data_IF_235858926620
#
_entry.id   IF_235858926620
#
_cell.length_a   1.000
_cell.length_b   1.000
_cell.length_c   1.000
_cell.angle_alpha   90.00
_cell.angle_beta   90.00
_cell.angle_gamma   90.00
#
_symmetry.space_group_name_H-M   'P 1'
#
loop_
_entity.id
_entity.type
_entity.pdbx_description
1 polymer ?
#
# COMPACT_ATOMS: atom_id res chain seq x y z
N UNK A 1 3.11 15.82 -19.17
CA UNK A 1 3.72 15.08 -18.17
C UNK A 1 5.26 15.11 -18.13
N UNK A 2 6.05 15.56 -17.01
CA UNK A 2 7.43 16.31 -16.67
C UNK A 2 7.85 15.00 -15.62
N UNK A 3 8.84 14.59 -16.03
CA UNK A 3 9.78 13.38 -15.47
C UNK A 3 11.20 14.16 -14.75
N UNK A 4 11.31 13.39 -13.40
CA UNK A 4 12.37 14.06 -12.81
C UNK A 4 13.30 12.77 -12.32
N UNK A 5 14.60 13.16 -12.32
CA UNK A 5 15.67 12.32 -12.27
C UNK A 5 15.32 12.35 -10.07
N UNK A 6 15.24 10.96 -9.64
CA UNK A 6 15.32 10.55 -8.41
C UNK A 6 16.71 10.49 -7.13
N UNK A 7 16.94 10.97 -6.44
CA UNK A 7 17.91 10.71 -5.74
C UNK A 7 17.44 11.08 -4.27
N UNK A 8 18.33 10.03 -3.46
CA UNK A 8 18.54 9.59 -1.67
C UNK A 8 19.64 10.13 -1.14
N UNK A 9 19.47 11.56 -0.61
CA UNK A 9 20.71 12.15 0.01
C UNK A 9 20.72 10.95 1.25
N UNK A 10 22.06 10.85 1.39
CA UNK A 10 22.87 10.05 2.64
C UNK A 10 22.12 10.11 3.64
N UNK A 11 21.70 11.34 4.62
CA UNK A 11 20.92 12.01 5.23
C UNK A 11 19.35 11.40 5.77
N UNK A 12 18.96 11.53 4.54
CA UNK A 12 17.20 10.72 4.31
C UNK A 12 17.58 8.81 4.40
N UNK A 13 18.53 8.48 3.26
CA UNK A 13 18.71 7.18 3.65
C UNK A 13 18.92 6.76 5.38
N UNK A 14 20.10 7.60 5.85
CA UNK A 14 20.46 7.45 6.91
C UNK A 14 18.81 6.87 8.11
N UNK A 15 18.35 8.11 7.84
CA UNK A 15 16.87 8.63 8.33
C UNK A 15 16.05 7.67 8.21
N UNK A 16 15.79 7.22 7.24
CA UNK A 16 14.90 5.98 6.88
C UNK A 16 15.27 4.57 6.90
N UNK A 17 16.93 3.97 7.53
CA UNK A 17 17.08 3.40 7.45
C UNK A 17 16.98 3.00 9.19
N UNK A 18 17.12 4.46 9.81
CA UNK A 18 16.47 3.79 11.66
C UNK A 18 15.17 3.95 11.85
N UNK A 19 14.04 3.51 10.56
CA UNK A 19 12.79 3.35 10.32
C UNK A 19 11.90 4.58 10.59
N UNK A 20 12.60 5.95 10.56
CA UNK A 20 12.09 7.40 10.24
C UNK A 20 12.00 7.99 9.08
N UNK A 21 12.49 8.90 9.40
CA UNK A 21 12.21 10.21 8.00
C UNK A 21 11.43 10.96 7.56
N UNK A 22 10.10 11.05 8.50
CA UNK A 22 9.15 12.51 8.60
C UNK A 22 8.50 12.30 7.31
N UNK A 23 7.72 13.15 7.32
CA UNK A 23 6.29 13.37 6.60
C UNK A 23 7.58 13.94 4.91
N UNK A 24 8.33 14.54 5.16
CA UNK A 24 9.67 15.07 4.10
C UNK A 24 10.47 14.01 3.33
N UNK A 25 10.50 12.81 3.95
CA UNK A 25 11.06 11.77 3.48
C UNK A 25 10.07 10.86 2.60
N UNK A 26 9.00 10.65 3.09
CA UNK A 26 7.86 10.24 2.31
C UNK A 26 7.27 10.45 1.08
N UNK A 27 7.07 12.53 1.25
CA UNK A 27 6.76 12.62 -0.03
C UNK A 27 7.77 12.90 -0.66
N UNK A 28 9.08 12.93 -0.57
CA UNK A 28 10.07 12.41 -2.08
C UNK A 28 9.96 10.92 -2.08
N UNK A 29 9.37 9.76 -1.74
CA UNK A 29 9.14 8.68 -1.58
C UNK A 29 7.82 8.55 -2.88
N UNK A 30 6.78 9.75 -2.57
CA UNK A 30 5.67 9.52 -3.36
C UNK A 30 6.29 10.42 -4.81
N UNK A 31 6.75 10.82 -4.92
CA UNK A 31 7.54 11.48 -5.81
C UNK A 31 8.14 10.38 -6.96
N UNK A 32 9.00 9.20 -5.99
CA UNK A 32 9.20 8.05 -7.32
C UNK A 32 8.55 7.63 -7.85
N UNK A 33 7.29 7.05 -7.18
CA UNK A 33 6.31 6.38 -7.54
C UNK A 33 4.94 7.29 -8.66
N UNK A 34 5.07 8.59 -8.11
CA UNK A 34 4.76 9.47 -9.46
C UNK A 34 5.45 9.51 -10.51
N UNK A 35 6.61 9.43 -10.46
CA UNK A 35 7.55 9.33 -11.78
C UNK A 35 7.89 7.79 -12.37
N UNK A 36 7.16 6.70 -11.31
CA UNK A 36 6.97 5.42 -12.29
C UNK A 36 6.11 4.99 -12.78
N UNK A 37 4.87 5.85 -12.68
CA UNK A 37 3.69 5.56 -13.14
C UNK A 37 3.54 6.40 -14.28
N UNK A 38 4.04 7.49 -14.43
CA UNK A 38 4.14 8.47 -15.69
C UNK A 38 4.82 7.31 -16.51
N UNK A 39 6.13 6.83 -16.24
CA UNK A 39 7.03 5.93 -16.99
C UNK A 39 5.94 4.35 -17.31
N UNK A 40 5.67 4.04 -16.29
CA UNK A 40 4.36 3.09 -16.85
C UNK A 40 3.62 3.04 -18.09
N UNK A 41 2.99 4.53 -17.95
CA UNK A 41 2.22 4.97 -18.68
C UNK A 41 2.72 4.97 -19.99
N UNK A 42 3.85 5.54 -20.27
CA UNK A 42 4.58 5.77 -21.45
C UNK A 42 4.93 4.61 -22.02
N UNK A 43 5.46 3.85 -21.15
CA UNK A 43 5.32 2.17 -21.86
C UNK A 43 4.78 1.52 -21.75
N UNK A 44 3.28 1.37 -21.39
CA UNK A 44 1.67 0.71 -22.39
C UNK A 44 1.30 1.65 -23.37
N UNK A 45 1.67 2.34 -24.03
CA UNK A 45 1.19 3.07 -24.82
C UNK A 45 2.00 2.39 -26.02
N UNK A 46 3.42 2.82 -25.92
CA UNK A 46 4.60 1.91 -26.93
C UNK A 46 4.80 0.64 -26.65
N UNK A 47 4.35 -0.18 -25.61
CA UNK A 47 4.07 -1.50 -25.72
C UNK A 47 3.03 -1.94 -26.96
N UNK A 48 1.91 -1.75 -26.59
CA UNK A 48 1.09 -1.44 -27.08
C UNK A 48 1.05 -1.47 -28.39
N UNK A 49 1.76 -0.45 -29.02
CA UNK A 49 1.64 -0.36 -30.13
C UNK A 49 2.79 -1.26 -31.11
N UNK A 50 3.73 -1.46 -30.53
CA UNK A 50 5.14 -2.01 -30.95
C UNK A 50 4.55 -3.92 -31.22
N UNK A 51 3.79 -4.34 -29.70
CA UNK A 51 3.20 -5.32 -29.82
C UNK A 51 1.84 -5.83 -31.06
N UNK A 52 1.86 -4.25 -32.15
CA UNK A 52 -0.09 -5.19 -32.54
C UNK A 52 -1.20 -5.47 -31.69
N UNK A 53 -1.03 -4.41 -30.49
CA UNK A 53 -2.44 -4.88 -29.82
C UNK A 53 -3.49 -4.28 -30.05
N UNK A 54 -4.80 -5.10 -30.03
CA UNK A 54 -6.15 -4.33 -30.90
C UNK A 54 -6.48 -2.85 -30.73
N UNK A 55 -6.10 -2.73 -29.38
CA UNK A 55 -6.42 -1.69 -28.66
C UNK A 55 -5.27 -0.35 -28.68
N UNK A 56 -4.40 -0.48 -29.60
CA UNK A 56 -3.22 0.37 -29.36
C UNK A 56 -3.52 1.78 -29.83
N UNK A 57 -4.47 1.72 -31.07
CA UNK A 57 -5.02 3.29 -31.36
C UNK A 57 -5.81 3.90 -30.49
N UNK A 58 -6.58 2.97 -29.77
CA UNK A 58 -7.43 3.91 -28.74
C UNK A 58 -6.52 3.95 -27.53
N UNK A 59 -5.81 2.92 -27.23
CA UNK A 59 -4.83 3.49 -26.04
C UNK A 59 -4.11 4.79 -26.57
N UNK A 60 -3.48 4.98 -27.62
CA UNK A 60 -2.82 6.47 -27.94
C UNK A 60 -3.39 7.53 -27.95
N UNK A 61 -4.80 7.68 -28.32
CA UNK A 61 -5.94 8.24 -28.26
C UNK A 61 -6.29 9.26 -27.66
N UNK A 62 -6.48 7.76 -26.28
CA UNK A 62 -6.66 8.18 -24.48
C UNK A 62 -5.67 8.84 -24.08
N UNK A 63 -4.22 8.82 -24.11
CA UNK A 63 -3.32 8.78 -23.90
C UNK A 63 -3.14 10.78 -24.42
N UNK A 64 -3.25 10.85 -25.13
CA UNK A 64 -3.09 12.33 -26.21
C UNK A 64 -4.15 13.35 -25.36
N UNK A 65 -5.05 12.41 -25.14
CA UNK A 65 -6.75 13.18 -24.16
C UNK A 65 -5.84 13.46 -22.88
N UNK A 66 -5.60 12.35 -22.09
CA UNK A 66 -5.17 12.91 -20.89
C UNK A 66 -4.10 13.85 -20.72
N UNK A 67 -3.02 13.79 -21.59
CA UNK A 67 -2.26 14.72 -21.34
C UNK A 67 -2.53 16.30 -22.13
N UNK A 68 -3.42 16.47 -23.01
CA UNK A 68 -4.17 17.58 -22.97
C UNK A 68 -4.81 18.16 -21.79
N UNK A 69 -5.58 17.11 -20.78
CA UNK A 69 -6.05 17.78 -19.54
C UNK A 69 -5.18 18.12 -18.76
N UNK A 70 -3.90 17.37 -19.00
CA UNK A 70 -2.78 17.78 -18.00
C UNK A 70 -2.42 19.22 -18.10
N UNK A 71 -2.62 20.04 -19.18
CA UNK A 71 -2.18 21.62 -19.29
C UNK A 71 -3.22 22.04 -18.36
N UNK A 72 -4.68 22.10 -18.86
CA UNK A 72 -5.64 22.64 -18.34
C UNK A 72 -5.43 22.26 -17.12
N UNK A 73 -5.89 20.89 -16.67
CA UNK A 73 -6.49 20.45 -15.13
C UNK A 73 -5.65 20.07 -14.40
N UNK A 74 -4.09 19.84 -14.33
CA UNK A 74 -2.80 19.36 -13.77
C UNK A 74 -3.43 18.37 -12.66
N UNK A 75 -4.09 19.03 -11.91
CA UNK A 75 -4.40 18.64 -10.44
C UNK A 75 -5.52 17.08 -10.55
N UNK A 76 -6.23 17.56 -11.15
CA UNK A 76 -7.18 16.34 -11.99
C UNK A 76 -6.59 15.30 -12.31
N UNK A 77 -5.63 15.29 -13.27
CA UNK A 77 -4.97 14.10 -14.02
C UNK A 77 -4.12 13.82 -12.70
N UNK A 78 -3.07 14.32 -11.96
CA UNK A 78 -2.45 14.11 -11.11
C UNK A 78 -3.17 12.92 -9.79
N UNK A 79 -4.57 13.40 -9.24
CA UNK A 79 -5.10 12.78 -9.10
C UNK A 79 -5.98 11.28 -8.70
N UNK A 80 -6.03 11.29 -10.30
CA UNK A 80 -6.28 9.86 -11.02
C UNK A 80 -4.80 8.87 -11.29
N UNK A 81 -4.20 9.64 -11.76
CA UNK A 81 -2.75 9.25 -12.48
C UNK A 81 -2.19 8.32 -11.05
N UNK A 82 -2.11 9.42 -10.25
CA UNK A 82 -1.42 8.64 -8.82
C UNK A 82 -2.18 8.26 -8.08
N UNK A 83 -3.45 7.36 -8.68
CA UNK A 83 -4.31 6.79 -7.85
C UNK A 83 -3.26 5.14 -7.69
N UNK A 84 -3.51 4.28 -6.06
CA UNK A 84 -2.67 3.53 -6.62
C UNK A 84 -2.96 2.19 -7.60
N UNK A 85 -3.98 1.88 -7.40
CA UNK A 85 -5.08 1.23 -7.98
C UNK A 85 -4.18 1.33 -10.12
N UNK A 86 -4.07 2.41 -10.66
CA UNK A 86 -3.80 2.33 -11.66
C UNK A 86 -2.39 2.08 -12.09
N UNK A 87 -1.61 2.05 -10.90
CA UNK A 87 -0.56 1.49 -11.15
C UNK A 87 -0.12 0.00 -11.10
N UNK A 88 -1.17 -0.72 -10.38
CA UNK A 88 -1.34 -1.91 -9.92
C UNK A 88 -1.32 -2.28 -11.84
N UNK A 89 -2.66 -1.68 -11.63
CA UNK A 89 -3.33 -1.76 -13.53
C UNK A 89 -2.17 -2.23 -14.56
N UNK A 90 -1.40 -0.73 -14.50
CA UNK A 90 -0.27 -0.59 -15.66
C UNK A 90 0.68 -1.58 -15.29
N UNK A 91 1.14 -2.22 -14.62
CA UNK A 91 2.72 -3.29 -14.32
C UNK A 91 1.72 -4.49 -14.57
N UNK A 92 0.58 -4.64 -14.09
CA UNK A 92 -0.41 -5.63 -14.85
C UNK A 92 -0.24 -6.10 -16.48
N UNK A 93 -0.74 -4.86 -16.81
CA UNK A 93 -1.06 -5.21 -18.21
C UNK A 93 0.17 -4.86 -18.30
N UNK A 94 1.34 -4.38 -18.65
CA UNK A 94 2.53 -4.19 -18.80
C UNK A 94 3.52 -5.68 -18.93
N UNK A 95 2.87 -6.22 -17.73
CA UNK A 95 3.27 -8.01 -17.93
C UNK A 95 2.88 -8.83 -18.95
N UNK A 96 1.18 -8.86 -18.65
CA UNK A 96 0.22 -9.42 -19.80
C UNK A 96 1.18 -8.92 -20.96
N UNK A 97 1.39 -7.70 -21.51
CA UNK A 97 1.63 -7.66 -23.34
C UNK A 97 2.82 -8.02 -23.30
N UNK A 98 3.79 -9.00 -22.16
CA UNK A 98 5.22 -9.48 -22.67
C UNK A 98 4.70 -11.15 -22.33
N UNK A 99 3.46 -11.69 -21.92
CA UNK A 99 3.52 -13.12 -21.75
C UNK A 99 2.50 -13.89 -22.01
N UNK A 100 1.07 -12.84 -22.22
CA UNK A 100 -0.32 -13.16 -22.85
C UNK A 100 -0.83 -12.27 -22.83
N UNK A 101 -0.63 -11.53 -24.28
CA UNK A 101 -1.26 -10.26 -24.90
C UNK A 101 -2.85 -10.35 -24.56
N UNK A 102 -3.47 -11.38 -24.65
CA UNK A 102 -5.18 -11.59 -24.66
C UNK A 102 -5.43 -10.86 -22.88
N UNK A 103 -4.65 -10.74 -22.00
CA UNK A 103 -5.01 -10.76 -20.70
C UNK A 103 -5.14 -9.37 -20.62
N UNK A 104 -4.30 -8.42 -21.59
CA UNK A 104 -3.70 -7.30 -21.61
C UNK A 104 -5.02 -6.32 -21.32
N UNK A 105 -5.19 -4.96 -20.91
CA UNK A 105 -6.17 -4.21 -21.05
C UNK A 105 -5.48 -2.76 -20.98
N UNK A 106 -4.85 -2.83 -22.17
CA UNK A 106 -4.06 -1.06 -22.31
C UNK A 106 -5.49 0.00 -22.72
N UNK A 107 -6.48 -0.87 -23.49
CA UNK A 107 -7.59 0.30 -23.38
C UNK A 107 -8.73 1.03 -21.92
N UNK A 108 -7.88 0.35 -20.60
CA UNK A 108 -8.68 1.16 -19.47
C UNK A 108 -7.99 2.26 -19.33
N UNK A 109 -6.92 2.95 -20.55
CA UNK A 109 -6.45 3.87 -20.11
C UNK A 109 -7.50 4.39 -20.73
N UNK A 110 -8.37 4.91 -21.25
CA UNK A 110 -9.72 5.78 -21.80
C UNK A 110 -10.29 5.93 -20.36
N UNK A 111 -10.40 5.05 -19.00
CA UNK A 111 -11.72 5.44 -18.04
C UNK A 111 -10.36 6.00 -17.32
N UNK A 112 -9.03 5.52 -17.16
CA UNK A 112 -8.21 7.02 -16.85
C UNK A 112 -8.54 7.81 -16.96
N UNK A 113 -8.57 8.42 -18.35
CA UNK A 113 -8.82 9.59 -19.16
C UNK A 113 -10.40 10.33 -18.54
N UNK A 114 -11.17 9.63 -18.66
CA UNK A 114 -12.31 10.02 -18.69
C UNK A 114 -12.78 10.27 -16.94
N UNK A 115 -12.14 9.89 -16.24
CA UNK A 115 -12.25 9.66 -14.63
C UNK A 115 -11.29 11.46 -14.68
N UNK A 116 -10.38 11.28 -15.10
CA UNK A 116 -9.27 12.90 -14.99
C UNK A 116 -10.46 13.98 -15.66
N UNK A 117 -11.13 13.94 -17.06
CA UNK A 117 -12.19 14.83 -17.43
C UNK A 117 -13.25 14.93 -16.51
N UNK A 118 -13.53 13.84 -15.83
CA UNK A 118 -14.93 14.09 -14.39
C UNK A 118 -14.33 14.99 -13.61
N UNK A 119 -13.15 14.74 -13.17
CA UNK A 119 -12.42 15.07 -11.76
C UNK A 119 -12.78 17.02 -12.43
N UNK A 120 -12.02 17.06 -13.23
CA UNK A 120 -11.67 18.52 -14.12
C UNK A 120 -12.90 19.27 -14.34
N UNK A 121 -14.05 18.59 -14.55
CA UNK A 121 -15.43 18.88 -15.43
C UNK A 121 -15.18 19.23 -16.59
N UNK A 122 -14.26 19.05 -17.39
CA UNK A 122 -13.69 19.06 -18.63
C UNK A 122 -14.92 18.56 -20.02
N UNK A 123 -15.41 19.36 -20.58
CA UNK A 123 -15.60 18.77 -21.88
C UNK A 123 -14.72 17.52 -22.34
N UNK A 124 -15.52 16.64 -22.68
CA UNK A 124 -15.17 14.97 -22.92
C UNK A 124 -16.10 13.86 -23.14
N UNK A 125 -15.90 13.51 -24.75
CA UNK A 125 -16.49 12.29 -24.79
C UNK A 125 -15.84 11.06 -24.95
N UNK A 126 -15.88 9.86 -24.24
CA UNK A 126 -14.94 8.76 -24.81
C UNK A 126 -15.28 7.70 -24.75
N UNK A 127 -14.91 7.03 -25.41
CA UNK A 127 -15.67 5.02 -25.67
C UNK A 127 -14.64 4.74 -24.46
N UNK A 128 -15.46 3.74 -23.90
CA UNK A 128 -14.81 2.59 -22.72
C UNK A 128 -15.34 1.68 -22.85
N UNK A 129 -14.14 0.49 -22.18
CA UNK A 129 -14.68 -1.26 -22.65
C UNK A 129 -15.65 -1.11 -21.13
N UNK A 130 -16.86 -2.20 -21.36
CA UNK A 130 -17.27 -2.41 -19.94
C UNK A 130 -16.81 -3.91 -19.69
N UNK A 131 -17.47 -4.42 -18.87
CA UNK A 131 -16.66 -5.97 -18.04
C UNK A 131 -17.44 -6.40 -17.50
N UNK A 132 -17.92 -7.71 -17.03
CA UNK A 132 -18.62 -8.09 -15.91
C UNK A 132 -19.97 -7.29 -14.81
N UNK A 133 -20.63 -6.68 -15.95
CA UNK A 133 -21.51 -5.47 -15.83
C UNK A 133 -21.31 -4.21 -15.29
N UNK A 134 -19.59 -3.75 -15.58
CA UNK A 134 -18.74 -2.57 -14.98
C UNK A 134 -18.18 -2.26 -15.90
N UNK A 135 -18.05 -0.76 -15.12
CA UNK A 135 -17.52 0.44 -15.72
C UNK A 135 -16.65 0.60 -14.46
N UNK A 136 -15.34 0.77 -14.15
CA UNK A 136 -14.48 1.29 -12.99
C UNK A 136 -13.68 2.88 -13.43
N UNK A 137 -14.21 3.67 -12.77
CA UNK A 137 -13.32 5.12 -12.66
C UNK A 137 -12.53 5.27 -12.10
N UNK A 138 -11.43 4.94 -11.94
CA UNK A 138 -10.07 5.20 -10.44
C UNK A 138 -10.08 6.43 -10.23
N UNK A 139 -10.03 6.52 -8.74
CA UNK A 139 -10.47 7.23 -7.90
C UNK A 139 -12.14 7.62 -7.91
N UNK A 140 -12.93 7.30 -8.58
CA UNK A 140 -14.30 7.91 -8.63
C UNK A 140 -15.08 7.12 -7.88
N UNK A 141 -15.50 5.71 -8.41
CA UNK A 141 -16.11 4.43 -8.07
C UNK A 141 -16.62 3.84 -9.42
N UNK A 142 -17.38 3.12 -9.40
CA UNK A 142 -17.89 2.13 -10.20
C UNK A 142 -19.31 2.46 -10.99
N UNK A 143 -19.27 2.18 -12.28
CA UNK A 143 -20.65 2.60 -12.79
C UNK A 143 -21.33 0.88 -13.48
N UNK A 144 -22.44 0.60 -13.15
CA UNK A 144 -23.23 -0.54 -13.82
C UNK A 144 -23.89 -0.48 -14.76
N UNK A 145 -23.19 -0.93 -16.10
CA UNK A 145 -23.91 -0.93 -16.93
C UNK A 145 -23.74 -2.23 -18.11
N UNK A 146 -24.34 -2.86 -18.96
CA UNK A 146 -24.42 -3.68 -19.56
C UNK A 146 -22.26 -3.67 -20.40
N UNK A 147 -22.48 -5.14 -20.50
CA UNK A 147 -21.02 -5.23 -21.19
C UNK A 147 -21.06 -5.19 -22.50
N UNK A 148 -19.86 -4.68 -23.08
CA UNK A 148 -19.58 -4.35 -24.25
C UNK A 148 -18.63 -2.81 -24.64
N UNK A 149 -19.53 -1.93 -25.01
CA UNK A 149 -18.69 -0.57 -25.47
C UNK A 149 -19.53 0.65 -24.82
N UNK A 150 -19.49 1.37 -23.80
CA UNK A 150 -20.01 2.66 -23.46
C UNK A 150 -19.44 4.14 -23.83
N UNK A 151 -20.23 4.96 -23.82
CA UNK A 151 -19.52 6.55 -24.17
C UNK A 151 -19.50 6.71 -22.35
N UNK A 152 -18.55 7.35 -21.75
CA UNK A 152 -18.00 8.44 -20.80
C UNK A 152 -18.46 9.73 -21.47
N UNK A 153 -19.31 10.76 -21.04
CA UNK A 153 -19.21 12.09 -21.18
C UNK A 153 -18.98 12.41 -19.85
N UNK A 154 -18.28 13.46 -19.97
CA UNK A 154 -18.25 14.80 -18.90
C UNK A 154 -18.29 15.99 -19.60
N UNK A 155 -18.60 17.11 -18.79
CA UNK A 155 -18.93 18.19 -19.23
C UNK A 155 -18.59 19.14 -17.84
N UNK A 156 -18.71 20.37 -18.27
CA UNK A 156 -19.03 21.95 -17.16
C UNK A 156 -20.10 21.41 -15.71
N UNK A 157 -21.26 20.54 -16.25
CA UNK A 157 -22.51 20.23 -15.53
C UNK A 157 -22.73 18.83 -14.72
N UNK A 158 -22.17 18.24 -15.55
CA UNK A 158 -22.25 17.24 -14.87
C UNK A 158 -21.31 16.09 -15.88
N UNK A 159 -21.81 14.77 -15.48
CA UNK A 159 -20.94 13.67 -15.94
C UNK A 159 -21.81 12.10 -16.19
N UNK A 160 -22.12 11.68 -17.17
CA UNK A 160 -23.00 10.32 -17.76
C UNK A 160 -22.14 9.62 -18.53
N UNK A 161 -22.48 8.60 -17.93
CA UNK A 161 -22.17 7.10 -18.74
C UNK A 161 -23.32 6.25 -20.15
N UNK A 162 -23.32 6.31 -20.53
CA UNK A 162 -24.64 5.43 -22.19
C UNK A 162 -23.94 4.43 -22.55
N UNK A 163 -24.31 3.19 -22.28
CA UNK A 163 -24.07 1.45 -22.85
C UNK A 163 -25.33 1.12 -23.31
N UNK A 164 -25.58 1.25 -24.74
CA UNK A 164 -26.52 1.29 -25.57
C UNK A 164 -27.96 1.88 -25.04
N UNK A 165 -29.16 1.40 -24.59
CA UNK A 165 -30.25 2.20 -24.22
C UNK A 165 -30.33 2.41 -22.54
N UNK A 166 -29.12 1.68 -21.65
CA UNK A 166 -28.78 2.14 -20.62
C UNK A 166 -28.00 3.39 -20.78
N UNK A 167 -28.40 4.27 -19.57
CA UNK A 167 -27.59 5.88 -19.16
C UNK A 167 -27.64 6.19 -17.59
N UNK A 168 -26.71 5.78 -17.07
CA UNK A 168 -26.76 6.01 -15.72
C UNK A 168 -25.37 7.39 -15.62
N UNK A 169 -26.00 8.67 -14.68
CA UNK A 169 -26.33 9.48 -14.29
C UNK A 169 -24.64 9.87 -12.88
N UNK A 170 -23.52 10.71 -13.54
CA UNK A 170 -22.65 10.32 -12.15
C UNK A 170 -23.12 11.33 -11.17
N UNK A 171 -23.27 10.76 -10.25
CA UNK A 171 -23.98 12.03 -9.27
C UNK A 171 -22.27 13.36 -8.33
N UNK A 172 -22.75 14.74 -8.61
CA UNK A 172 -22.23 15.88 -8.12
C UNK A 172 -21.18 15.27 -6.87
N UNK A 173 -21.89 14.68 -5.29
CA UNK A 173 -21.57 14.14 -4.58
C UNK A 173 -21.01 12.46 -4.73
N UNK A 174 -19.81 12.24 -5.49
CA UNK A 174 -19.17 11.03 -6.14
C UNK A 174 -19.38 9.77 -4.93
N UNK A 175 -19.09 10.36 -3.51
CA UNK A 175 -18.98 9.23 -2.76
C UNK A 175 -19.92 8.58 -2.45
N UNK A 176 -21.20 8.74 -2.75
CA UNK A 176 -22.68 8.64 -2.76
C UNK A 176 -23.12 7.29 -3.75
N UNK A 177 -23.75 6.43 -2.89
CA UNK A 177 -24.27 5.45 -4.08
C UNK A 177 -25.83 5.74 -4.62
N UNK A 178 -25.90 5.84 -5.79
CA UNK A 178 -27.16 5.88 -6.38
C UNK A 178 -27.30 4.90 -7.57
N UNK A 179 -28.90 4.23 -7.93
CA UNK A 179 -28.81 3.35 -8.81
C UNK A 179 -28.11 3.67 -10.41
N UNK A 180 -27.43 2.65 -10.15
CA UNK A 180 -26.33 2.14 -11.57
C UNK A 180 -24.84 3.16 -11.01
N UNK A 181 -24.64 3.53 -9.69
CA UNK A 181 -23.31 4.10 -9.35
C UNK A 181 -23.04 3.49 -7.94
N UNK A 182 -21.74 3.18 -7.91
CA UNK A 182 -21.30 2.63 -6.29
C UNK A 182 -20.35 3.50 -6.25
N UNK A 183 -20.18 4.98 -5.83
CA UNK A 183 -19.19 5.71 -5.19
C UNK A 183 -17.78 5.07 -3.98
N UNK A 184 -16.53 5.83 -4.35
CA UNK A 184 -15.49 5.90 -3.57
C UNK A 184 -15.88 6.26 -1.88
N UNK A 185 -16.51 5.63 -1.48
CA UNK A 185 -16.30 6.25 0.16
C UNK A 185 -15.62 6.93 1.25
N UNK A 186 -15.65 8.01 1.75
CA UNK A 186 -14.37 8.46 2.65
C UNK A 186 -14.44 7.90 3.99
N UNK A 187 -13.15 7.86 4.60
CA UNK A 187 -13.33 7.52 6.09
C UNK A 187 -12.34 8.48 6.63
N UNK A 188 -12.49 9.97 7.61
CA UNK A 188 -12.09 11.19 7.74
C UNK A 188 -12.17 10.42 9.56
N UNK A 189 -10.54 10.81 10.07
CA UNK A 189 -10.39 11.21 11.16
C UNK A 189 -9.86 12.32 11.39
N UNK A 190 -9.83 13.24 12.80
CA UNK A 190 -9.49 14.41 13.18
C UNK A 190 -9.14 14.23 14.44
N UNK A 191 -8.12 14.76 14.77
CA UNK A 191 -7.54 14.58 16.56
C UNK A 191 -6.07 16.29 15.95
N UNK A 192 -5.73 16.80 17.47
CA UNK A 192 -4.77 17.42 17.46
C UNK A 192 -4.42 18.26 16.32
N UNK A 193 -6.00 19.49 16.05
CA UNK A 193 -5.46 19.96 14.85
C UNK A 193 -5.45 19.19 13.54
N UNK A 194 -5.46 17.49 13.15
CA UNK A 194 -4.59 17.02 12.34
C UNK A 194 -5.84 16.46 12.04
N UNK A 195 -5.98 16.70 10.25
CA UNK A 195 -6.88 14.92 9.12
C UNK A 195 -6.03 14.15 9.03
N UNK A 196 -6.48 12.77 8.83
CA UNK A 196 -6.45 11.77 7.87
C UNK A 196 -7.84 11.31 7.03
N UNK A 197 -7.26 11.47 5.88
CA UNK A 197 -8.36 11.43 5.00
C UNK A 197 -8.27 10.04 4.09
N UNK A 198 -8.80 9.04 3.99
CA UNK A 198 -8.99 7.97 3.61
C UNK A 198 -9.91 7.77 2.55
N UNK A 199 -9.61 7.33 1.44
CA UNK A 199 -10.84 6.88 0.38
C UNK A 199 -10.76 5.12 0.96
N UNK A 200 -11.84 4.91 0.99
CA UNK A 200 -12.10 3.13 1.26
C UNK A 200 -12.61 3.07 -0.01
N UNK A 201 -11.50 2.18 -0.94
CA UNK A 201 -11.35 1.27 -2.08
C UNK A 201 -12.08 -0.17 -1.55
N UNK A 202 -13.77 -0.12 -2.36
CA UNK A 202 -13.82 -1.47 -2.18
C UNK A 202 -14.89 -2.20 -3.25
N UNK A 203 -14.62 -1.15 -4.61
CA UNK A 203 -14.92 -1.73 -5.77
C UNK A 203 -13.78 -1.54 -6.57
N UNK A 204 -12.39 -0.98 -7.13
CA UNK A 204 -11.46 -1.28 -7.94
C UNK A 204 -11.24 -2.79 -8.11
N UNK A 205 -10.96 -2.99 -8.98
CA UNK A 205 -10.52 -4.67 -9.40
C UNK A 205 -9.04 -4.58 -9.06
N UNK A 206 -8.15 -3.42 -9.40
CA UNK A 206 -6.86 -3.71 -9.06
C UNK A 206 -6.13 -2.73 -7.92
N UNK A 207 -7.43 -2.51 -6.82
CA UNK A 207 -7.13 -1.90 -5.35
C UNK A 207 -6.28 -2.42 -4.34
N UNK A 208 -5.84 -3.89 -4.83
CA UNK A 208 -5.02 -4.86 -3.84
C UNK A 208 -4.51 -6.19 -4.49
N UNK A 209 -3.62 -6.75 -4.73
CA UNK A 209 -3.86 -7.97 -5.57
C UNK A 209 -3.25 -9.01 -3.73
N UNK A 210 -4.54 -9.30 -3.18
CA UNK A 210 -5.08 -10.42 -2.22
C UNK A 210 -6.40 -10.40 -2.11
N UNK A 211 -6.76 -11.00 -1.29
CA UNK A 211 -8.15 -11.57 -0.89
C UNK A 211 -9.23 -10.68 -0.59
N UNK A 212 -10.03 -9.80 -1.18
CA UNK A 212 -10.21 -8.47 -1.11
C UNK A 212 -11.56 -8.83 -0.47
N UNK A 213 -12.23 -8.17 0.27
CA UNK A 213 -13.80 -7.43 0.82
C UNK A 213 -14.79 -7.10 -0.68
N UNK A 214 -15.57 -7.38 -0.69
CA UNK A 214 -16.63 -6.69 -1.46
C UNK A 214 -17.02 -5.13 -1.12
N UNK A 215 -18.28 -4.69 -1.23
CA UNK A 215 -19.04 -3.67 -1.06
C UNK A 215 -19.43 -3.80 0.54
N UNK A 216 -18.44 -2.92 1.55
CA UNK A 216 -19.05 -2.82 2.91
C UNK A 216 -20.28 -2.26 3.58
N UNK A 217 -20.86 -2.87 3.88
CA UNK A 217 -21.85 -2.52 4.68
C UNK A 217 -22.18 -1.91 5.80
N UNK A 218 -23.20 -0.96 5.58
CA UNK A 218 -22.98 0.81 6.14
C UNK A 218 -22.90 0.32 7.77
N UNK A 219 -22.74 -0.78 8.13
CA UNK A 219 -22.55 -0.80 9.96
C UNK A 219 -21.34 -0.77 10.09
N UNK A 220 -20.19 -1.59 8.96
CA UNK A 220 -19.23 -2.76 8.98
C UNK A 220 -18.37 -0.92 8.78
N UNK A 221 -19.13 -0.11 7.83
CA UNK A 221 -18.33 1.18 7.45
C UNK A 221 -18.29 2.21 8.94
N UNK A 222 -19.26 1.93 9.83
CA UNK A 222 -19.58 2.58 10.92
C UNK A 222 -18.09 2.47 11.77
N UNK A 223 -18.22 1.18 12.07
CA UNK A 223 -17.14 0.52 12.45
C UNK A 223 -15.46 0.82 11.97
N UNK A 224 -15.48 0.95 11.22
CA UNK A 224 -14.07 1.33 10.36
C UNK A 224 -14.13 2.65 10.63
N UNK A 225 -15.08 3.56 10.88
CA UNK A 225 -14.93 5.24 11.33
C UNK A 225 -14.64 5.33 12.17
N UNK A 226 -15.33 4.60 13.50
CA UNK A 226 -14.85 4.24 15.30
C UNK A 226 -13.66 4.10 15.16
N UNK A 227 -12.86 3.30 14.74
CA UNK A 227 -11.87 2.75 14.77
C UNK A 227 -10.13 3.95 14.33
N UNK A 228 -10.55 3.96 13.16
CA UNK A 228 -10.06 4.93 12.72
C UNK A 228 -10.17 6.30 13.47
N UNK A 229 -10.64 6.74 14.01
CA UNK A 229 -10.72 8.00 14.94
C UNK A 229 -9.98 7.82 16.01
N UNK A 230 -10.63 6.60 16.39
CA UNK A 230 -9.59 6.52 18.01
C UNK A 230 -7.59 5.96 17.45
N UNK A 231 -7.73 5.33 16.48
CA UNK A 231 -6.75 5.31 16.15
C UNK A 231 -5.71 6.76 16.11
N UNK A 232 -6.20 7.65 15.17
CA UNK A 232 -5.67 8.93 14.88
C UNK A 232 -5.42 9.20 16.13
N UNK A 233 -6.32 9.45 17.18
CA UNK A 233 -6.19 10.00 18.35
C UNK A 233 -5.13 9.50 18.98
N UNK A 234 -5.08 8.18 18.96
CA UNK A 234 -3.35 7.56 19.52
C UNK A 234 -2.11 8.01 18.86
N UNK A 235 -2.29 8.21 17.29
CA UNK A 235 -0.96 8.48 16.42
C UNK A 235 -0.70 9.85 16.94
N UNK A 236 -1.98 10.56 16.90
CA UNK A 236 -1.36 11.98 16.98
C UNK A 236 -1.07 12.55 18.31
N UNK A 237 -1.22 11.70 19.51
CA UNK A 237 -0.92 12.14 20.48
C UNK A 237 0.34 11.44 21.30
N UNK A 238 0.67 10.42 21.06
CA UNK A 238 1.72 9.79 21.00
C UNK A 238 3.04 9.41 19.98
N UNK A 239 2.86 9.79 19.13
CA UNK A 239 3.45 9.20 17.76
C UNK A 239 3.67 9.92 16.10
N UNK A 240 3.60 11.74 16.89
CA UNK A 240 3.55 12.82 16.35
C UNK A 240 4.33 12.43 14.55
N UNK A 241 5.20 11.86 14.97
CA UNK A 241 6.26 11.97 13.20
C UNK A 241 5.58 10.45 12.60
N UNK A 242 5.23 9.63 13.45
CA UNK A 242 4.35 8.36 12.51
C UNK A 242 2.54 8.85 11.77
N UNK A 243 2.53 9.86 12.60
CA UNK A 243 1.45 9.75 12.32
C UNK A 243 1.12 10.79 10.64
N UNK A 244 2.54 12.05 10.95
CA UNK A 244 3.02 12.68 9.62
C UNK A 244 3.24 12.25 8.50
N UNK A 245 4.19 11.36 8.73
CA UNK A 245 4.33 10.04 8.15
C UNK A 245 3.12 9.08 7.31
N UNK A 246 2.29 8.84 7.91
CA UNK A 246 0.77 8.15 7.67
C UNK A 246 -0.08 9.16 6.71
N UNK A 247 -0.19 10.56 6.92
CA UNK A 247 -0.65 11.47 6.37
C UNK A 247 -0.54 11.87 5.04
N UNK A 248 0.84 11.42 4.97
CA UNK A 248 1.47 11.55 3.24
C UNK A 248 1.40 10.03 2.72
N UNK A 249 1.63 9.23 3.49
CA UNK A 249 1.69 8.09 2.82
C UNK A 249 0.74 7.44 1.70
N UNK A 250 -0.32 7.59 3.11
CA UNK A 250 -1.62 6.44 2.69
C UNK A 250 -2.46 7.43 2.07
N UNK A 251 -3.56 6.98 1.11
CA UNK A 251 -4.69 7.60 0.79
C UNK A 251 -5.91 6.74 0.30
N UNK A 252 -5.61 5.55 0.32
CA UNK A 252 -6.19 4.44 0.13
C UNK A 252 -6.63 3.34 1.25
N UNK A 253 -7.63 3.27 1.57
CA UNK A 253 -7.88 2.16 2.29
C UNK A 253 -8.67 0.61 1.80
N UNK A 254 -8.01 -0.63 1.56
CA UNK A 254 -8.46 -1.49 0.52
C UNK A 254 -8.95 -2.57 1.97
N UNK A 255 -10.52 -2.97 2.10
CA UNK A 255 -10.78 -3.81 2.97
C UNK A 255 -10.46 -4.91 2.10
N UNK A 256 -9.57 -5.99 3.23
CA UNK A 256 -9.98 -7.35 3.20
C UNK A 256 -10.60 -8.26 3.57
N UNK A 257 -10.80 -9.66 3.16
CA UNK A 257 -11.87 -10.30 3.66
C UNK A 257 -11.20 -10.87 4.68
N UNK A 258 -12.38 -11.03 6.31
CA UNK A 258 -11.96 -11.40 7.40
C UNK A 258 -10.94 -12.90 7.42
N UNK A 259 -10.54 -12.74 7.63
CA UNK A 259 -9.47 -14.67 7.95
C UNK A 259 -10.00 -15.41 9.15
N UNK A 260 -9.94 -16.79 9.11
CA UNK A 260 -10.59 -17.47 10.42
C UNK A 260 -10.12 -17.18 11.68
N UNK A 261 -8.98 -16.47 11.97
CA UNK A 261 -8.46 -16.30 12.99
C UNK A 261 -7.32 -15.19 12.75
N UNK A 262 -6.97 -14.37 13.96
CA UNK A 262 -6.14 -12.74 13.75
C UNK A 262 -6.83 -11.79 12.86
N UNK A 263 -5.85 -10.76 12.37
CA UNK A 263 -6.05 -9.73 11.36
C UNK A 263 -4.87 -10.27 10.24
N UNK A 264 -5.29 -9.82 9.11
CA UNK A 264 -4.45 -9.86 7.99
C UNK A 264 -4.25 -8.25 7.28
N UNK A 265 -2.98 -7.65 7.45
CA UNK A 265 -2.75 -6.62 6.73
C UNK A 265 -1.94 -6.55 5.67
N UNK A 266 -1.72 -5.77 4.76
CA UNK A 266 -0.55 -5.32 3.43
C UNK A 266 -0.41 -4.61 2.38
N UNK A 267 0.78 -4.15 2.56
CA UNK A 267 0.76 -2.78 1.80
C UNK A 267 1.71 -3.97 0.34
N UNK A 268 0.98 -3.33 -1.00
CA UNK A 268 2.23 -3.46 -2.14
C UNK A 268 2.92 -2.67 -2.48
N UNK A 269 3.79 -3.60 -3.53
CA UNK A 269 5.11 -2.56 -4.14
C UNK A 269 3.96 -1.99 -5.33
N UNK A 270 2.95 -1.84 -5.83
CA UNK A 270 2.05 -2.17 -7.07
C UNK A 270 1.16 -0.61 -6.78
N UNK A 271 1.01 -0.98 -5.38
CA UNK A 271 -0.07 -0.11 -4.76
C UNK A 271 0.33 0.94 -4.57
N UNK A 272 1.04 1.61 -4.26
CA UNK A 272 1.81 2.63 -3.20
C UNK A 272 1.36 3.78 -2.69
N UNK A 273 0.57 4.01 -0.98
CA UNK A 273 -0.73 4.59 -0.59
C UNK A 273 -1.37 3.69 -0.19
N UNK A 274 -1.84 2.53 -0.60
CA UNK A 274 -3.42 2.00 -0.32
C UNK A 274 -2.71 0.76 0.93
N UNK A 275 -3.32 1.10 2.07
CA UNK A 275 -3.15 -0.12 3.33
C UNK A 275 -4.22 -0.82 2.64
N UNK A 276 -4.05 -2.42 2.51
CA UNK A 276 -5.44 -3.54 2.44
C UNK A 276 -4.93 -3.93 4.29
N UNK A 277 -6.40 -3.84 4.55
CA UNK A 277 -6.26 -4.70 5.98
C UNK A 277 -7.93 -5.33 6.24
N UNK A 278 -7.54 -6.29 7.01
CA UNK A 278 -9.00 -6.83 7.55
C UNK A 278 -9.55 -5.87 8.52
N UNK A 279 -11.12 -6.22 9.02
CA UNK A 279 -11.30 -4.78 10.00
C UNK A 279 -10.62 -5.41 11.50
N UNK A 280 -10.28 -4.47 12.07
CA UNK A 280 -9.48 -4.12 13.10
C UNK A 280 -10.54 -4.33 14.26
N UNK A 281 -9.74 -5.34 15.64
CA UNK A 281 -10.59 -5.70 16.74
C UNK A 281 -10.92 -3.98 17.47
N UNK A 282 -10.23 -3.02 17.21
CA UNK A 282 -10.00 -1.67 17.89
C UNK A 282 -9.00 -0.63 17.55
N UNK A 283 -9.06 0.67 17.91
CA UNK A 283 -8.22 1.50 17.25
C UNK A 283 -6.72 1.50 17.76
N UNK A 284 -6.23 0.62 19.17
CA UNK A 284 -5.13 0.49 19.01
C UNK A 284 -4.62 -0.57 18.09
N UNK A 285 -5.04 -1.58 18.05
CA UNK A 285 -4.67 -2.25 17.15
C UNK A 285 -4.83 -1.79 15.31
N UNK A 286 -5.73 -0.58 15.07
CA UNK A 286 -5.39 -0.08 13.95
C UNK A 286 -4.06 0.86 13.69
N UNK A 287 -3.86 1.57 14.98
CA UNK A 287 -3.31 2.45 14.99
C UNK A 287 -1.40 1.75 14.94
N UNK A 288 -1.13 0.58 15.78
CA UNK A 288 0.08 0.02 15.10
C UNK A 288 0.32 -0.37 13.79
N UNK A 289 -1.03 -0.81 13.36
CA UNK A 289 -1.56 -1.56 11.90
C UNK A 289 -0.90 -0.56 10.97
N UNK A 290 -1.24 0.81 10.81
CA UNK A 290 -0.65 1.89 10.06
C UNK A 290 0.77 2.02 10.44
N UNK A 291 1.17 1.89 11.86
CA UNK A 291 2.49 2.20 11.79
C UNK A 291 3.13 0.82 11.26
N UNK A 292 2.92 0.05 11.12
CA UNK A 292 3.54 -1.25 10.10
C UNK A 292 3.52 -1.07 9.04
N UNK A 293 2.24 -0.37 8.05
CA UNK A 293 2.21 -0.59 6.78
C UNK A 293 2.85 0.55 6.28
N UNK A 294 2.77 1.93 6.79
CA UNK A 294 3.74 3.31 6.13
C UNK A 294 5.45 3.03 6.35
N UNK A 295 5.54 1.93 7.30
CA UNK A 295 7.27 1.16 6.92
C UNK A 295 7.35 0.24 5.69
N UNK A 296 6.48 -0.65 5.25
CA UNK A 296 6.21 -1.18 4.14
C UNK A 296 6.61 -0.26 2.67
N UNK A 297 5.26 0.98 3.20
CA UNK A 297 5.43 1.73 1.44
C UNK A 297 6.78 2.81 1.62
N UNK A 298 7.39 2.95 2.57
CA UNK A 298 8.44 3.80 2.70
C UNK A 298 9.90 2.69 1.96
N UNK A 299 9.69 1.71 2.65
CA UNK A 299 10.78 0.88 2.21
C UNK A 299 10.44 0.07 0.85
N UNK A 300 9.50 -0.06 0.14
CA UNK A 300 8.76 -0.59 -1.25
C UNK A 300 9.33 0.44 -2.10
N UNK A 301 8.79 2.16 -1.89
CA UNK A 301 9.15 3.05 -2.67
C UNK A 301 10.57 3.32 -2.93
N UNK A 302 11.27 3.47 -1.64
CA UNK A 302 12.86 3.22 -1.74
C UNK A 302 13.75 2.02 -2.42
N UNK A 303 13.63 0.82 -2.73
CA UNK A 303 13.43 -0.09 -2.98
C UNK A 303 13.22 -0.36 -4.74
N UNK A 304 12.53 0.83 -4.81
CA UNK A 304 12.56 1.09 -6.67
C UNK A 304 13.73 1.85 -7.03
N UNK A 305 14.21 2.60 -5.93
CA UNK A 305 15.58 3.91 -6.35
C UNK A 305 16.93 3.43 -5.76
N UNK A 306 16.94 2.22 -4.74
CA UNK A 306 18.07 2.05 -4.24
C UNK A 306 17.74 0.49 -4.12
N UNK A 307 18.88 -0.78 -5.04
CA UNK A 307 19.06 -1.67 -4.70
C UNK A 307 19.45 -1.82 -3.28
N UNK A 308 19.01 -2.97 -2.44
CA UNK A 308 19.44 -3.18 -1.34
C UNK A 308 19.94 -4.61 -1.54
N UNK A 309 19.34 -5.50 -2.07
CA UNK A 309 19.56 -6.94 -2.11
C UNK A 309 20.04 -7.50 -3.58
N UNK A 310 21.08 -8.25 -3.03
CA UNK A 310 21.48 -9.21 -4.58
C UNK A 310 19.95 -10.08 -5.31
N UNK A 311 20.38 -10.59 -6.26
CA UNK A 311 19.38 -11.53 -6.86
C UNK A 311 18.61 -12.71 -5.56
N UNK A 312 17.36 -12.94 -5.64
CA UNK A 312 17.05 -14.48 -4.90
C UNK A 312 17.59 -15.29 -5.37
N UNK A 313 18.37 -15.85 -4.74
CA UNK A 313 19.14 -17.05 -4.54
C UNK A 313 18.13 -18.26 -4.48
N UNK A 314 17.31 -18.69 -4.04
CA UNK A 314 16.08 -19.19 -3.47
C UNK A 314 16.32 -19.80 -2.19
N UNK A 315 17.07 -19.51 -1.34
CA UNK A 315 17.29 -19.54 0.28
C UNK A 315 15.98 -18.79 0.72
N UNK A 316 15.40 -19.25 1.65
CA UNK A 316 14.37 -19.16 2.76
C UNK A 316 14.90 -19.27 3.64
N UNK A 317 14.09 -18.00 5.38
CA UNK A 317 14.47 -17.83 6.23
C UNK A 317 13.18 -17.83 6.78
N UNK A 318 13.16 -17.78 8.20
CA UNK A 318 12.31 -17.62 9.29
C UNK A 318 12.25 -16.08 9.70
N UNK A 319 11.20 -16.11 10.01
CA UNK A 319 10.46 -14.60 9.88
C UNK A 319 9.55 -15.07 11.45
N UNK A 320 9.98 -14.25 12.35
CA UNK A 320 9.22 -14.22 13.72
C UNK A 320 7.78 -13.89 13.46
N UNK A 321 7.21 -13.24 12.83
CA UNK A 321 5.93 -12.82 12.43
C UNK A 321 5.22 -14.00 11.61
N UNK A 322 5.51 -14.99 10.60
CA UNK A 322 4.95 -15.56 9.72
C UNK A 322 5.13 -16.79 10.03
N UNK A 323 4.48 -17.67 9.81
CA UNK A 323 4.00 -19.15 9.64
C UNK A 323 5.09 -19.79 8.40
N UNK A 324 5.02 -19.08 7.76
CA UNK A 324 5.85 -19.62 6.12
C UNK A 324 7.05 -19.04 6.08
N UNK A 325 8.11 -19.72 5.66
CA UNK A 325 9.47 -19.72 5.01
C UNK A 325 9.84 -18.28 4.00
N UNK A 326 10.74 -17.12 4.32
CA UNK A 326 10.62 -16.14 3.34
C UNK A 326 11.94 -15.99 2.60
N UNK A 327 11.75 -15.85 1.39
CA UNK A 327 13.25 -14.63 0.77
C UNK A 327 13.67 -13.98 1.38
N UNK A 328 14.74 -13.24 1.35
CA UNK A 328 15.88 -12.50 1.83
C UNK A 328 14.75 -10.64 1.56
N UNK A 329 14.15 -10.79 0.43
CA UNK A 329 13.37 -9.49 0.27
C UNK A 329 12.40 -9.29 1.25
N UNK A 330 11.66 -10.71 1.34
CA UNK A 330 10.49 -10.43 2.15
C UNK A 330 10.56 -10.40 3.72
N UNK A 331 12.23 -11.09 4.09
CA UNK A 331 12.41 -11.05 5.36
C UNK A 331 12.63 -9.28 5.45
N UNK A 332 13.80 -8.70 4.67
CA UNK A 332 14.04 -7.44 5.29
C UNK A 332 12.69 -6.44 4.79
N UNK A 333 11.94 -6.61 4.25
CA UNK A 333 10.68 -5.78 4.42
C UNK A 333 10.28 -6.02 5.77
N UNK A 334 9.86 -7.57 6.56
CA UNK A 334 9.25 -7.88 7.73
C UNK A 334 9.81 -7.09 8.67
N UNK A 335 11.20 -7.11 8.70
CA UNK A 335 12.32 -6.65 9.64
C UNK A 335 12.00 -5.55 9.62
N UNK A 336 11.80 -4.68 8.79
CA UNK A 336 11.76 -3.33 8.41
C UNK A 336 10.37 -2.15 9.36
N UNK A 337 9.04 -3.09 8.81
CA UNK A 337 7.84 -3.16 9.41
C UNK A 337 8.39 -3.12 11.27
N UNK A 338 8.72 -4.02 11.35
CA UNK A 338 8.96 -4.80 12.99
C UNK A 338 9.79 -3.89 13.72
N UNK A 339 10.63 -3.05 12.95
CA UNK A 339 11.46 -1.80 13.46
C UNK A 339 10.21 -1.22 13.91
N UNK A 340 9.62 -0.67 12.73
CA UNK A 340 8.42 0.27 13.16
C UNK A 340 7.63 0.00 14.07
N UNK A 341 6.66 -1.13 14.56
CA UNK A 341 5.88 -1.91 14.78
C UNK A 341 6.47 -2.03 16.47
N UNK A 342 8.15 -2.28 16.98
CA UNK A 342 8.83 -2.07 18.16
C UNK A 342 8.88 -0.57 18.09
N UNK A 343 9.41 0.45 17.59
CA UNK A 343 9.08 1.97 18.15
C UNK A 343 7.77 2.40 18.86
N UNK A 344 6.56 1.97 17.88
CA UNK A 344 5.24 2.22 18.00
C UNK A 344 5.20 1.45 19.25
N UNK A 345 5.25 -0.06 20.17
CA UNK A 345 5.25 0.01 21.25
C UNK A 345 6.09 0.20 22.47
N UNK A 346 7.67 0.79 22.17
CA UNK A 346 8.34 1.19 22.84
C UNK A 346 7.76 2.52 23.84
N UNK A 347 7.34 3.31 23.01
CA UNK A 347 6.34 4.44 23.37
C UNK A 347 4.78 4.28 23.70
N UNK A 348 3.73 3.87 22.94
CA UNK A 348 2.94 3.26 24.00
C UNK A 348 2.72 2.68 24.97
N UNK A 349 3.45 1.59 25.06
CA UNK A 349 3.37 0.96 26.96
C UNK A 349 3.42 1.68 27.65
N UNK A 350 3.69 2.90 27.86
CA UNK A 350 3.81 3.98 29.17
C UNK A 350 2.47 4.30 29.28
N UNK A 351 1.29 4.42 28.37
CA UNK A 351 -0.10 4.78 28.29
C UNK A 351 -0.46 4.06 28.31
N UNK A 352 -0.84 2.13 28.49
CA UNK A 352 -1.43 1.28 28.54
C UNK A 352 -1.22 1.01 30.10
N UNK A 353 -2.63 0.38 30.85
CA UNK A 353 -2.50 0.57 31.86
C UNK A 353 -3.62 -1.09 31.95
N UNK A 354 -3.13 -1.77 33.15
CA UNK A 354 -4.06 -3.11 33.66
C UNK A 354 -3.23 -4.29 32.42
N UNK A 355 -4.27 -5.41 31.91
CA UNK A 355 -4.26 -6.15 30.94
C UNK A 355 -3.29 -5.36 29.39
N UNK A 356 -3.62 -4.40 29.33
CA UNK A 356 -3.27 -4.02 28.41
C UNK A 356 -1.93 -3.52 28.43
N UNK A 357 -1.68 -2.83 28.95
CA UNK A 357 -0.19 -2.09 29.72
C UNK A 357 0.23 -3.67 29.89
N UNK A 358 0.46 -4.80 30.18
CA UNK A 358 1.38 -5.97 30.24
C UNK A 358 1.44 -6.34 28.74
N UNK A 359 0.27 -6.71 27.77
CA UNK A 359 0.46 -6.57 26.37
C UNK A 359 1.20 -5.96 25.67
N UNK A 360 1.30 -4.29 25.76
CA UNK A 360 2.08 -3.37 25.75
C UNK A 360 3.96 -3.90 25.62
N UNK A 361 3.62 -3.91 26.71
CA UNK A 361 5.41 -4.77 27.17
C UNK A 361 5.78 -5.22 26.14
N UNK A 362 4.77 -6.85 26.41
CA UNK A 362 5.23 -7.99 25.83
C UNK A 362 5.58 -7.66 24.60
N UNK A 363 4.42 -6.86 23.99
CA UNK A 363 4.56 -6.83 22.14
C UNK A 363 6.03 -5.99 22.15
N UNK A 364 6.63 -4.73 23.22
CA UNK A 364 7.59 -4.52 23.01
C UNK A 364 8.56 -5.28 23.24
N UNK A 365 8.74 -6.34 24.16
CA UNK A 365 9.80 -7.47 24.27
C UNK A 365 9.64 -8.63 23.10
N UNK A 366 8.67 -8.68 22.38
CA UNK A 366 8.85 -9.92 21.69
C UNK A 366 9.18 -9.21 20.39
N UNK A 367 8.90 -7.82 20.26
CA UNK A 367 9.09 -7.40 18.28
C UNK A 367 10.87 -7.00 18.61
N UNK A 368 11.38 -6.32 19.30
CA UNK A 368 12.55 -5.79 19.29
C UNK A 368 13.45 -6.91 19.11
N UNK A 369 13.06 -8.31 19.75
CA UNK A 369 14.13 -9.97 19.55
C UNK A 369 13.55 -9.90 18.43
N UNK A 370 12.65 -10.24 18.31
CA UNK A 370 12.15 -10.70 16.81
C UNK A 370 12.98 -10.34 15.73
N UNK A 371 12.45 -8.60 15.58
CA UNK A 371 13.31 -7.68 14.45
C UNK A 371 14.86 -8.05 14.50
N UNK A 372 15.20 -7.80 15.26
CA UNK A 372 16.59 -7.85 16.17
C UNK A 372 17.36 -9.21 15.05
N UNK A 373 16.65 -10.28 15.67
CA UNK A 373 17.00 -11.43 14.96
C UNK A 373 16.93 -11.64 13.56
N UNK A 374 15.95 -11.17 13.08
CA UNK A 374 15.92 -11.04 11.67
C UNK A 374 17.07 -9.98 10.76
N UNK A 375 17.47 -9.18 11.75
CA UNK A 375 18.60 -7.99 11.26
C UNK A 375 19.30 -8.90 11.05
N UNK A 376 20.37 -9.47 12.33
CA UNK A 376 21.33 -10.26 12.46
C UNK A 376 21.05 -11.53 10.94
N UNK A 377 20.33 -12.49 10.71
CA UNK A 377 20.09 -13.26 9.51
C UNK A 377 20.77 -12.52 8.57
N UNK A 378 19.77 -11.38 8.07
CA UNK A 378 19.56 -10.66 6.96
C UNK A 378 21.57 -10.33 6.93
N UNK A 379 22.11 -9.86 7.87
CA UNK A 379 23.69 -9.15 7.76
C UNK A 379 24.37 -11.03 7.29
N UNK A 380 24.24 -11.95 7.74
CA UNK A 380 25.03 -12.55 7.85
C UNK A 380 24.25 -13.80 6.59
N UNK A 381 23.66 -13.35 5.52
CA UNK A 381 23.43 -14.11 4.62
C UNK A 381 24.16 -13.89 3.60
N UNK A 382 24.60 -13.12 3.14
CA UNK A 382 25.41 -12.73 2.19
C UNK A 382 24.97 -12.21 1.41
N UNK A 383 23.65 -11.51 1.37
CA UNK A 383 22.68 -11.54 0.40
C UNK A 383 22.43 -9.76 0.34
N UNK A 384 23.07 -8.96 0.64
CA UNK A 384 22.61 -7.80 0.95
C UNK A 384 23.69 -6.79 -0.05
N UNK A 385 23.50 -5.70 -0.70
CA UNK A 385 24.20 -4.89 -1.59
C UNK A 385 24.96 -4.43 -0.35
N UNK A 386 26.24 -3.27 -0.99
CA UNK A 386 26.62 -2.33 -0.19
C UNK A 386 25.39 -1.34 0.46
N UNK A 387 24.59 -0.58 -0.35
CA UNK A 387 23.65 -0.14 0.07
C UNK A 387 23.01 -0.69 1.17
N UNK A 388 22.13 -2.13 0.93
CA UNK A 388 21.88 -2.85 1.76
C UNK A 388 22.77 -2.99 3.07
N UNK A 389 23.73 -3.46 3.28
CA UNK A 389 24.64 -3.45 4.54
C UNK A 389 24.78 -2.36 5.30
N UNK A 390 24.77 -1.28 4.70
CA UNK A 390 24.86 0.54 5.49
C UNK A 390 23.06 0.23 6.29
N UNK A 391 22.12 0.18 5.09
CA UNK A 391 20.69 -0.29 5.40
C UNK A 391 20.43 -0.42 6.86
N UNK A 392 20.64 -1.94 6.56
CA UNK A 392 20.24 -2.94 7.79
C UNK A 392 21.42 -2.59 9.03
N UNK A 393 22.54 -2.85 8.86
CA UNK A 393 23.61 -2.21 10.15
C UNK A 393 22.81 -0.88 10.94
N UNK A 394 22.25 0.12 9.98
CA UNK A 394 21.36 1.23 10.73
C UNK A 394 20.41 0.68 11.79
N UNK A 395 19.44 -0.09 11.31
CA UNK A 395 18.38 -0.87 11.72
C UNK A 395 19.16 -1.54 12.89
N UNK A 396 20.22 -2.10 12.54
CA UNK A 396 21.00 -2.99 14.17
C UNK A 396 21.15 -2.54 15.06
N UNK A 397 21.42 -1.47 14.82
CA UNK A 397 21.97 -0.09 16.09
C UNK A 397 20.93 0.50 16.51
N UNK A 398 20.27 0.79 16.13
CA UNK A 398 18.64 0.98 16.23
C UNK A 398 17.93 0.10 17.60
N UNK A 399 17.79 -1.40 17.05
CA UNK A 399 17.18 -1.89 17.96
C UNK A 399 18.00 -2.81 18.66
N UNK A 400 19.54 -2.52 18.66
CA UNK A 400 20.44 -2.80 20.01
C UNK A 400 20.50 -1.73 21.00
N UNK A 401 20.12 -0.73 20.66
CA UNK A 401 20.05 0.37 21.63
C UNK A 401 18.41 -0.22 22.60
N UNK A 402 17.85 -0.56 22.04
CA UNK A 402 16.11 -0.82 22.93
C UNK A 402 16.13 -2.22 23.15
N UNK A 403 17.37 -2.82 23.15
CA UNK A 403 17.45 -4.40 23.50
C UNK A 403 17.37 -4.26 25.42
N UNK A 404 18.31 -3.60 25.53
CA UNK A 404 18.11 -3.10 26.97
C UNK A 404 17.66 -2.35 27.72
N UNK A 405 16.11 -1.65 27.20
CA UNK A 405 15.51 -1.11 27.78
C UNK A 405 14.55 -2.27 28.88
N UNK A 406 14.08 -1.78 30.01
CA UNK A 406 13.42 -2.74 30.50
C UNK A 406 11.93 -2.93 30.73
N UNK A 407 11.39 -4.07 31.17
CA UNK A 407 10.08 -4.25 30.78
C UNK A 407 10.02 -5.18 32.34
N UNK A 408 8.71 -5.13 32.87
CA UNK A 408 8.02 -5.97 33.64
C UNK A 408 8.57 -7.13 33.24
N UNK A 409 8.84 -8.49 34.24
CA UNK A 409 8.99 -9.58 34.34
C UNK A 409 8.03 -10.64 33.55
N UNK A 410 6.89 -10.52 33.65
CA UNK A 410 5.58 -11.33 33.59
C UNK A 410 5.50 -10.98 32.43
N UNK A 411 5.59 -9.74 31.48
CA UNK A 411 5.32 -9.34 29.93
C UNK A 411 6.71 -9.93 29.56
N UNK A 412 8.19 -9.87 30.01
CA UNK A 412 9.10 -10.75 29.42
C UNK A 412 8.81 -11.88 29.11
N UNK A 413 8.28 -12.96 30.18
CA UNK A 413 7.98 -14.10 30.36
C UNK A 413 7.22 -14.67 29.05
N UNK A 414 6.01 -13.61 28.89
CA UNK A 414 4.75 -13.50 28.12
C UNK A 414 5.16 -13.85 26.51
N UNK A 415 6.31 -12.59 26.66
CA UNK A 415 6.82 -12.40 25.16
C UNK A 415 8.02 -13.61 24.65
N UNK A 416 8.40 -13.60 25.38
CA UNK A 416 9.27 -15.66 25.43
C UNK A 416 8.48 -16.62 24.96
N UNK A 417 7.47 -17.13 25.62
CA UNK A 417 6.69 -17.73 25.52
C UNK A 417 5.80 -17.90 23.80
N UNK A 418 5.62 -16.98 23.84
CA UNK A 418 4.79 -16.28 22.46
C UNK A 418 5.82 -16.80 21.32
N UNK A 419 7.17 -16.20 21.40
CA UNK A 419 8.49 -16.17 20.16
C UNK A 419 8.81 -18.03 20.18
N UNK A 420 9.11 -18.20 21.46
CA UNK A 420 9.24 -19.42 21.04
C UNK A 420 8.33 -20.48 20.96
N UNK A 421 7.17 -20.19 21.46
CA UNK A 421 5.93 -21.30 20.70
C UNK A 421 5.57 -21.09 19.50
N UNK A 422 6.11 -20.03 18.89
CA UNK A 422 6.42 -19.68 16.98
C UNK A 422 7.07 -20.46 16.43
N UNK A 423 8.47 -20.32 17.02
CA UNK A 423 9.72 -20.66 16.38
C UNK A 423 9.55 -22.68 16.68
N UNK A 424 8.63 -22.98 17.60
CA UNK A 424 8.45 -24.48 17.93
C UNK A 424 7.49 -24.94 16.84
N UNK A 425 6.38 -23.95 16.36
CA UNK A 425 5.62 -24.31 15.36
C UNK A 425 6.19 -24.47 13.97
N UNK A 426 6.95 -23.22 13.49
CA UNK A 426 7.41 -23.12 12.37
C UNK A 426 8.86 -24.11 12.22
N UNK A 427 9.31 -24.81 13.01
CA UNK A 427 10.44 -25.92 12.75
C UNK A 427 9.41 -27.05 13.12
N UNK A 428 8.73 -27.36 13.54
CA UNK A 428 7.77 -28.78 13.52
C UNK A 428 7.45 -28.20 11.69
N UNK A 429 6.74 -27.88 10.95
CA UNK A 429 6.31 -27.67 9.97
C UNK A 429 7.51 -27.10 8.74
N UNK A 430 8.76 -26.94 8.84
CA UNK A 430 9.29 -26.51 8.10
C UNK A 430 10.84 -27.33 8.20
N UNK A 431 11.14 -28.41 9.31
CA UNK A 431 12.21 -28.93 9.66
C UNK A 431 12.73 -27.47 10.24
N UNK A 432 14.17 -28.03 10.62
CA UNK A 432 15.16 -27.09 11.21
C UNK A 432 16.14 -26.20 9.69
N UNK A 433 15.75 -25.20 9.90
CA UNK A 433 16.67 -24.24 9.56
C UNK A 433 18.16 -24.45 9.05
N UNK A 434 18.81 -24.73 7.73
CA UNK A 434 19.90 -24.85 7.63
C UNK A 434 20.65 -23.61 7.83
N UNK A 435 21.03 -23.83 9.22
CA UNK A 435 22.42 -22.58 9.56
C UNK A 435 23.46 -23.51 8.40
N UNK A 436 24.28 -22.17 7.57
CA UNK A 436 24.55 -23.16 6.98
C UNK A 436 26.00 -22.97 7.31
N UNK A 437 26.64 -24.27 7.59
CA UNK A 437 27.47 -25.09 7.64
C UNK A 437 28.56 -25.18 6.23
N UNK A 438 29.11 -23.96 5.97
CA UNK A 438 30.08 -24.42 4.96
C UNK A 438 30.97 -25.41 5.74
N UNK A 439 30.85 -26.74 4.46
CA UNK A 439 31.52 -27.87 4.08
C UNK A 439 32.81 -27.52 3.84
N UNK A 440 33.61 -28.40 3.89
CA UNK A 440 35.30 -28.56 4.01
C UNK A 440 35.30 -28.29 2.34
#
# INVERSE_FOLDING_TARGET
MKLRRHNVSDDVFAALAAGRGGAAAVRRLAAVERSKHLLLLRGLVERAATTGHPAAGRTADAYDRLAALQDDAPDAVEAVVCYPAVGAWLRSTLLALRSDPEQARPDQLAAVTAAAAIRARAQLSIEVRTSSGALFLPSLGEVRVPDGTATVRSTAGGADVVSGSARVVIPDDRSQDVPGWRGLRRLTAYADGKALDLVLDDVDPYRMPADVAGRLPEAELRSWRSALQEAWGILTAHHPSTAAEIQVAHRVLTPLRRPPRGQVSGTASETFGTVGMSPPSDGLTLAATLAHEVQHAKLGALSDIVRLLDADDGRRFYAPWREDPRPAAGLLHGAYAYLGVTAFWRHQRHHERGERGVLAHSEFARWRAGAGGAVDVLMASGLLTSAGKQFVARMRRVLAAWQGEPVPASAQARARAEAEGHLARWRRAHGHPAFGTSRP
#
